data_IF_600303350749
#
_entry.id   IF_600303350749
#
_cell.length_a   1.000
_cell.length_b   1.000
_cell.length_c   1.000
_cell.angle_alpha   90.00
_cell.angle_beta   90.00
_cell.angle_gamma   90.00
#
_symmetry.space_group_name_H-M   'P 1'
#
loop_
_entity.id
_entity.type
_entity.pdbx_description
1 polymer ?
#
# COMPACT_ATOMS: atom_id res chain seq x y z
N UNK A 1 17.28 4.25 -9.02
CA UNK A 1 18.12 5.23 -9.75
C UNK A 1 18.12 5.69 -11.05
N UNK A 2 17.72 4.38 -11.94
CA UNK A 2 17.98 5.02 -13.47
C UNK A 2 16.38 5.04 -13.87
N UNK A 3 15.39 5.38 -13.32
CA UNK A 3 14.31 5.75 -14.05
C UNK A 3 13.84 7.00 -13.14
N UNK A 4 13.02 7.81 -13.76
CA UNK A 4 11.98 8.89 -12.98
C UNK A 4 11.91 8.44 -11.88
N UNK A 5 11.90 9.41 -10.72
CA UNK A 5 10.79 9.04 -9.63
C UNK A 5 9.74 8.89 -9.51
N UNK A 6 8.89 7.81 -8.88
CA UNK A 6 7.65 7.54 -8.87
C UNK A 6 6.75 9.07 -8.78
N UNK A 7 6.95 9.88 -7.77
CA UNK A 7 6.63 11.16 -7.21
C UNK A 7 6.70 11.57 -9.00
N UNK A 8 7.34 11.28 -9.81
CA UNK A 8 7.19 12.44 -11.19
C UNK A 8 6.28 11.63 -12.26
N UNK A 9 5.99 9.89 -12.16
CA UNK A 9 5.57 9.60 -13.63
C UNK A 9 3.73 9.85 -12.62
N UNK A 10 3.20 9.14 -11.59
CA UNK A 10 2.05 9.48 -10.95
C UNK A 10 1.74 10.80 -11.21
N UNK A 11 0.68 10.94 -12.17
CA UNK A 11 0.30 12.24 -12.15
C UNK A 11 -1.17 12.92 -10.91
N UNK A 12 -1.67 11.57 -10.68
CA UNK A 12 -3.07 11.93 -9.21
C UNK A 12 -1.81 11.98 -8.32
N UNK A 13 -0.92 12.33 -7.40
CA UNK A 13 -1.19 12.58 -6.05
C UNK A 13 -1.18 11.81 -5.32
N UNK A 14 -2.56 11.56 -4.90
CA UNK A 14 -3.37 11.08 -4.20
C UNK A 14 -3.04 9.24 -4.27
N UNK A 15 -2.27 9.19 -5.59
CA UNK A 15 -1.92 7.36 -5.83
C UNK A 15 -0.58 7.54 -5.45
N UNK A 16 0.09 8.60 -5.13
CA UNK A 16 1.63 7.91 -4.79
C UNK A 16 1.01 6.46 -3.34
N UNK A 17 0.54 7.41 -2.76
CA UNK A 17 0.40 6.16 -1.59
C UNK A 17 -0.33 4.97 -1.61
N UNK A 18 -0.96 4.56 -2.61
CA UNK A 18 -1.26 3.26 -3.20
C UNK A 18 -0.36 2.32 -3.86
N UNK A 19 0.66 3.47 -4.08
CA UNK A 19 2.05 2.52 -5.08
C UNK A 19 2.19 1.98 -3.94
N UNK A 20 2.41 2.45 -2.87
CA UNK A 20 3.22 2.13 -1.75
C UNK A 20 2.43 1.27 -1.23
N UNK A 21 1.54 1.19 -0.98
CA UNK A 21 0.64 0.07 -0.32
C UNK A 21 0.74 -1.33 -1.35
N UNK A 22 0.95 -1.22 -2.09
CA UNK A 22 1.23 -2.25 -3.37
C UNK A 22 2.50 -3.24 -2.69
N UNK A 23 3.34 -2.04 -2.88
CA UNK A 23 4.86 -2.67 -3.07
C UNK A 23 4.84 -3.35 -1.63
N UNK A 24 4.27 -2.85 -0.34
CA UNK A 24 4.64 -3.63 0.41
C UNK A 24 3.79 -4.76 1.16
N UNK A 25 2.57 -4.79 0.20
CA UNK A 25 1.60 -5.85 0.46
C UNK A 25 2.33 -6.69 -0.56
N UNK A 26 3.05 -6.74 -1.66
CA UNK A 26 2.97 -7.85 -2.44
C UNK A 26 4.19 -8.85 -2.02
N UNK A 27 4.51 -10.09 -2.71
CA UNK A 27 5.75 -10.90 -2.13
C UNK A 27 6.95 -10.47 -2.25
N UNK A 28 7.52 -10.38 -1.99
CA UNK A 28 9.08 -9.49 -1.56
C UNK A 28 9.58 -8.70 -0.90
N UNK A 29 10.62 -8.00 -1.26
CA UNK A 29 11.47 -7.21 -0.58
C UNK A 29 10.80 -5.98 -0.85
N UNK A 30 10.08 -4.56 0.14
CA UNK A 30 10.33 -3.69 -0.62
C UNK A 30 10.74 -2.63 -0.84
N UNK A 31 11.51 -1.74 -1.65
CA UNK A 31 12.61 -0.77 -1.59
C UNK A 31 12.40 0.16 -1.96
N UNK A 32 12.56 1.23 -0.98
CA UNK A 32 11.88 2.66 -1.26
C UNK A 32 13.69 3.14 -1.26
N UNK A 33 13.03 4.18 -2.49
CA UNK A 33 14.60 4.73 -3.04
C UNK A 33 14.72 6.06 -2.09
N UNK A 34 16.09 6.53 -2.01
CA UNK A 34 15.81 7.56 -0.68
C UNK A 34 15.75 8.89 -1.23
N UNK A 35 14.53 9.83 -0.36
CA UNK A 35 14.13 10.94 -0.88
C UNK A 35 12.45 10.72 -1.63
N UNK A 36 12.29 9.19 -2.42
CA UNK A 36 11.20 9.03 -2.38
C UNK A 36 10.12 9.12 -1.68
N UNK A 37 10.15 8.81 -0.27
CA UNK A 37 9.58 8.51 1.02
C UNK A 37 8.91 9.72 1.05
N UNK A 38 9.76 10.95 0.91
CA UNK A 38 8.53 12.29 1.20
C UNK A 38 8.23 12.53 -0.04
N UNK A 39 7.95 12.38 -1.19
CA UNK A 39 7.77 12.51 -2.63
C UNK A 39 8.45 13.26 -2.99
N UNK A 40 9.59 13.40 -3.53
CA UNK A 40 10.75 13.84 -4.19
C UNK A 40 10.48 13.64 -5.73
N UNK A 41 10.69 14.92 -6.50
CA UNK A 41 10.77 14.81 -7.99
C UNK A 41 11.58 15.23 -8.78
N UNK A 42 11.75 14.08 -9.77
CA UNK A 42 13.08 14.24 -10.37
C UNK A 42 12.57 13.06 -12.01
N UNK A 43 13.00 13.79 -13.17
CA UNK A 43 12.43 13.27 -14.39
C UNK A 43 13.93 12.96 -15.01
N UNK A 44 13.82 11.62 -15.46
CA UNK A 44 15.34 10.55 -16.49
C UNK A 44 15.80 11.66 -17.52
N UNK A 45 15.12 12.36 -18.17
CA UNK A 45 15.65 13.68 -19.30
C UNK A 45 16.30 14.21 -18.28
N UNK A 46 16.36 14.55 -17.26
CA UNK A 46 16.97 15.69 -16.27
C UNK A 46 18.63 15.05 -16.04
N UNK A 47 19.06 13.81 -16.47
CA UNK A 47 20.05 13.07 -16.03
C UNK A 47 19.91 12.81 -14.82
N UNK A 48 21.14 11.64 -15.02
CA UNK A 48 21.10 11.18 -13.47
C UNK A 48 21.26 12.18 -12.03
N UNK A 49 22.17 13.34 -12.24
CA UNK A 49 22.89 13.73 -11.42
C UNK A 49 21.17 14.06 -10.66
N UNK A 50 20.33 14.78 -11.20
CA UNK A 50 18.67 15.52 -10.87
C UNK A 50 18.17 14.29 -10.02
N UNK A 51 18.25 12.83 -10.32
CA UNK A 51 17.70 11.75 -9.92
C UNK A 51 18.51 10.88 -8.70
N UNK A 52 19.82 11.48 -8.40
CA UNK A 52 20.80 11.39 -7.50
C UNK A 52 21.16 12.26 -6.61
N UNK A 53 20.16 13.06 -5.99
CA UNK A 53 20.78 14.51 -5.34
C UNK A 53 21.05 14.17 -4.00
N UNK A 54 21.96 14.71 -3.77
CA UNK A 54 22.57 15.31 -2.07
C UNK A 54 21.67 15.77 -1.12
N UNK A 55 20.78 15.39 -0.15
CA UNK A 55 19.94 15.87 0.55
C UNK A 55 20.86 16.71 1.90
N UNK A 56 20.43 17.90 1.94
CA UNK A 56 20.79 18.16 3.52
C UNK A 56 20.49 18.46 4.72
N UNK A 57 19.51 18.13 4.27
CA UNK A 57 17.43 17.99 5.32
C UNK A 57 17.60 17.13 4.60
N UNK A 58 16.56 15.97 5.87
CA UNK A 58 15.38 14.64 5.72
C UNK A 58 13.94 15.96 6.12
N UNK A 59 13.54 15.50 4.74
CA UNK A 59 12.05 15.86 5.04
C UNK A 59 11.34 14.74 5.69
N UNK A 60 10.53 14.93 6.83
CA UNK A 60 9.51 14.01 6.95
C UNK A 60 7.97 14.46 7.23
N UNK A 61 7.17 13.86 5.93
CA UNK A 61 5.79 14.04 5.94
C UNK A 61 4.91 12.96 6.42
N UNK A 62 3.68 13.23 5.90
CA UNK A 62 2.63 12.50 5.91
C UNK A 62 3.05 10.99 5.03
N UNK A 63 3.51 10.98 4.14
CA UNK A 63 3.84 10.32 3.01
C UNK A 63 5.15 9.43 3.99
N UNK A 64 6.18 9.92 4.43
CA UNK A 64 6.80 9.24 5.24
C UNK A 64 6.30 8.30 6.31
N UNK A 65 5.38 9.07 6.92
CA UNK A 65 4.80 8.58 8.01
C UNK A 65 3.70 7.03 7.69
N UNK A 66 3.20 7.10 6.23
CA UNK A 66 2.43 6.23 6.23
C UNK A 66 3.13 5.10 5.48
N UNK A 67 4.72 5.17 5.21
CA UNK A 67 5.14 4.27 4.65
C UNK A 67 5.91 3.64 6.04
N UNK A 68 6.36 4.62 6.63
CA UNK A 68 6.51 4.22 7.89
C UNK A 68 5.59 2.67 8.85
N UNK A 69 4.09 3.03 8.51
CA UNK A 69 3.41 2.42 9.25
C UNK A 69 3.52 1.35 8.38
N UNK A 70 3.59 1.04 6.59
CA UNK A 70 3.06 -0.20 6.11
C UNK A 70 4.49 -0.89 6.62
N UNK A 71 5.74 -0.52 6.35
CA UNK A 71 6.91 -1.14 7.27
C UNK A 71 6.70 -1.78 8.51
N UNK A 72 5.88 -1.26 9.67
CA UNK A 72 6.13 -1.91 10.45
C UNK A 72 4.94 -2.77 10.36
N UNK A 73 3.84 -2.84 9.65
CA UNK A 73 2.81 -3.59 9.51
C UNK A 73 3.55 -4.72 8.73
N UNK A 74 4.34 -4.79 7.84
CA UNK A 74 5.06 -5.91 7.06
C UNK A 74 6.07 -6.66 8.17
N UNK A 75 6.39 -5.78 8.59
CA UNK A 75 7.64 -6.55 9.37
C UNK A 75 7.15 -7.36 11.11
N UNK A 76 5.76 -7.30 11.29
CA UNK A 76 5.22 -7.60 12.07
C UNK A 76 4.29 -8.99 11.53
N UNK A 77 4.09 -9.14 9.81
CA UNK A 77 3.65 -10.27 9.75
C UNK A 77 4.00 -11.57 8.60
N UNK A 78 4.01 -12.91 9.29
CA UNK A 78 4.47 -13.62 8.22
C UNK A 78 3.61 -13.89 6.91
N UNK A 79 2.45 -13.15 7.08
CA UNK A 79 1.64 -13.52 6.00
C UNK A 79 2.50 -12.66 4.64
N UNK A 80 2.89 -11.24 5.04
CA UNK A 80 3.02 -10.28 4.45
C UNK A 80 4.38 -10.43 3.87
N UNK A 81 5.62 -11.37 4.70
CA UNK A 81 6.69 -11.47 4.54
C UNK A 81 7.10 -13.12 3.51
N UNK A 82 6.24 -14.01 4.17
CA UNK A 82 6.43 -15.16 3.12
C UNK A 82 5.35 -15.94 2.78
N UNK A 83 3.86 -15.51 2.97
CA UNK A 83 3.05 -16.42 2.68
C UNK A 83 2.38 -16.23 0.98
N UNK A 84 1.54 -16.73 0.54
CA UNK A 84 1.02 -17.25 -0.73
C UNK A 84 0.46 -15.89 -0.96
N UNK A 85 0.41 -15.96 -2.40
CA UNK A 85 -0.35 -14.69 -3.04
C UNK A 85 -1.75 -15.39 -3.86
N UNK A 86 -3.06 -14.82 -3.53
CA UNK A 86 -4.22 -14.98 -4.47
C UNK A 86 -4.89 -13.65 -4.61
N UNK A 87 -5.10 -13.47 -5.93
CA UNK A 87 -6.30 -12.48 -6.35
C UNK A 87 -7.56 -12.29 -6.00
N UNK A 88 -8.49 -11.38 -5.01
CA UNK A 88 -9.70 -11.87 -4.78
C UNK A 88 -10.58 -11.03 -5.67
N UNK A 89 -10.43 -9.50 -5.60
CA UNK A 89 -11.12 -8.96 -6.46
C UNK A 89 -9.67 -8.20 -7.03
N UNK A 90 -9.94 -7.91 -8.45
CA UNK A 90 -9.94 -7.14 -9.68
C UNK A 90 -10.67 -6.44 -10.85
N UNK A 91 -10.36 -5.02 -10.38
CA UNK A 91 -11.27 -3.89 -11.55
C UNK A 91 -9.81 -2.98 -11.91
N UNK A 92 -10.64 -1.79 -13.28
CA UNK A 92 -10.02 -1.20 -13.85
C UNK A 92 -9.01 -0.53 -12.61
N UNK A 93 -10.19 -0.10 -11.56
CA UNK A 93 -9.69 0.48 -10.57
C UNK A 93 -9.55 0.23 -9.29
N UNK A 94 -10.15 -1.18 -8.79
CA UNK A 94 -10.21 -1.88 -7.55
C UNK A 94 -8.86 -3.11 -7.28
N UNK A 95 -8.67 -2.98 -6.77
CA UNK A 95 -8.23 -4.29 -6.47
C UNK A 95 -7.72 -4.92 -4.40
N UNK A 96 -8.15 -6.58 -4.69
CA UNK A 96 -8.11 -7.17 -3.23
C UNK A 96 -7.42 -8.14 -3.17
N UNK A 97 -6.07 -8.60 -2.89
CA UNK A 97 -5.41 -9.87 -2.90
C UNK A 97 -5.02 -10.51 -1.43
N UNK A 98 -4.97 -11.57 -1.37
CA UNK A 98 -4.62 -12.20 -0.05
C UNK A 98 -3.60 -12.45 0.28
N UNK A 99 -2.92 -12.52 1.29
CA UNK A 99 -1.38 -12.83 1.51
C UNK A 99 -1.44 -13.73 2.87
N UNK A 100 -1.32 -14.81 2.81
CA UNK A 100 -1.58 -16.46 3.93
C UNK A 100 -0.08 -16.91 4.32
N UNK A 101 0.16 -17.05 5.43
CA UNK A 101 1.27 -17.74 6.24
C UNK A 101 0.16 -18.92 7.47
N UNK A 102 -0.07 -19.77 6.71
CA UNK A 102 -0.42 -20.40 8.65
C UNK A 102 -1.93 -19.90 8.74
N UNK A 103 -1.67 -19.51 10.08
CA UNK A 103 -2.91 -18.86 9.96
C UNK A 103 -3.14 -16.96 10.44
N UNK A 104 -2.12 -16.90 10.01
CA UNK A 104 -1.85 -15.30 9.43
C UNK A 104 -2.45 -14.99 8.36
N UNK A 105 -3.16 -14.33 7.87
CA UNK A 105 -4.24 -13.49 6.74
C UNK A 105 -4.30 -12.51 6.76
N UNK A 106 -3.54 -11.26 5.39
CA UNK A 106 -3.73 -10.49 5.24
C UNK A 106 -4.70 -10.02 3.87
N UNK A 107 -5.60 -9.30 4.16
CA UNK A 107 -6.13 -8.76 2.56
C UNK A 107 -5.72 -7.57 2.42
N UNK A 108 -4.72 -7.04 1.48
CA UNK A 108 -4.48 -5.97 0.81
C UNK A 108 -5.34 -5.40 -0.05
N UNK A 109 -6.25 -4.14 0.20
CA UNK A 109 -7.09 -3.47 -0.47
C UNK A 109 -7.18 -2.03 -1.15
N UNK A 110 -7.05 -2.19 -2.18
CA UNK A 110 -7.02 -0.60 -3.07
C UNK A 110 -8.25 -0.39 -3.50
N UNK A 111 -8.21 0.82 -2.90
CA UNK A 111 -9.29 1.92 -3.99
C UNK A 111 -8.43 2.86 -4.76
N UNK A 112 -8.23 2.55 -6.31
CA UNK A 112 -7.58 4.12 -6.93
C UNK A 112 -8.91 5.05 -7.58
N UNK A 113 -9.69 4.50 -7.57
CA UNK A 113 -11.28 5.63 -7.46
C UNK A 113 -11.50 6.86 -7.18
N UNK A 114 -11.63 7.61 -7.31
CA UNK A 114 -11.79 9.30 -6.36
C UNK A 114 -13.03 8.81 -6.24
N UNK A 115 -14.00 8.22 -6.16
CA UNK A 115 -15.20 7.79 -5.29
C UNK A 115 -15.49 6.61 -4.21
N UNK A 116 -15.80 6.45 -3.47
CA UNK A 116 -15.91 5.08 -2.48
C UNK A 116 -15.95 3.96 -3.50
N UNK A 117 -15.44 2.37 -2.98
CA UNK A 117 -16.01 1.54 -3.03
C UNK A 117 -16.39 0.24 -2.14
N UNK A 118 -17.58 -0.09 -2.05
CA UNK A 118 -17.91 -1.46 -1.25
C UNK A 118 -16.82 -2.79 -1.71
N UNK A 119 -15.83 -3.17 -1.05
CA UNK A 119 -15.37 -4.32 -1.61
C UNK A 119 -16.23 -5.57 -0.56
N UNK A 120 -17.01 -6.88 -1.61
CA UNK A 120 -17.91 -7.71 -0.99
C UNK A 120 -16.71 -8.96 -1.43
N UNK A 121 -16.09 -9.69 -0.43
CA UNK A 121 -15.41 -10.65 -0.82
C UNK A 121 -15.49 -11.77 0.86
N UNK A 122 -14.73 -12.81 0.71
CA UNK A 122 -15.12 -13.77 2.30
C UNK A 122 -13.83 -13.76 2.60
N UNK A 123 -13.14 -13.14 3.82
CA UNK A 123 -12.76 -13.00 4.54
C UNK A 123 -12.25 -14.38 5.58
N UNK A 124 -13.25 -15.21 5.45
CA UNK A 124 -13.08 -16.09 6.36
C UNK A 124 -13.57 -15.56 8.19
N UNK A 125 -13.90 -14.30 8.23
CA UNK A 125 -14.09 -14.28 9.62
C UNK A 125 -15.36 -13.18 9.20
N UNK A 126 -16.12 -13.02 10.44
CA UNK A 126 -17.58 -12.03 10.61
C UNK A 126 -17.00 -10.35 10.61
N UNK A 127 -15.74 -10.50 10.94
CA UNK A 127 -15.31 -9.25 11.32
C UNK A 127 -13.92 -9.11 10.50
N UNK A 128 -13.11 -7.99 10.46
CA UNK A 128 -11.64 -7.29 9.76
C UNK A 128 -11.29 -5.79 10.44
N UNK A 129 -9.98 -6.14 10.72
CA UNK A 129 -9.44 -5.06 11.11
C UNK A 129 -8.75 -4.24 10.16
N UNK A 130 -8.30 -3.11 10.08
CA UNK A 130 -7.23 -2.55 9.21
C UNK A 130 -6.31 -2.39 10.01
N UNK A 131 -4.88 -2.81 9.76
CA UNK A 131 -3.93 -2.71 10.49
C UNK A 131 -3.06 -1.71 10.43
N UNK A 132 -3.45 -0.68 9.48
CA UNK A 132 -3.00 0.51 9.39
C UNK A 132 -3.75 2.14 9.72
N UNK A 133 -5.36 1.52 10.31
CA UNK A 133 -5.66 2.40 11.31
C UNK A 133 -6.16 2.23 12.55
N UNK A 134 -6.37 0.66 12.64
CA UNK A 134 -7.06 0.00 13.72
C UNK A 134 -8.37 -0.32 14.06
N UNK A 135 -9.19 0.64 12.50
CA UNK A 135 -10.43 0.29 12.48
C UNK A 135 -11.26 -0.96 12.26
N UNK A 136 -12.33 -1.30 13.03
CA UNK A 136 -12.79 -2.77 12.44
C UNK A 136 -13.68 -2.75 11.68
N UNK A 137 -14.44 -3.61 10.83
CA UNK A 137 -15.64 -3.15 9.73
C UNK A 137 -16.16 -5.09 9.63
N UNK A 138 -17.26 -4.94 9.80
CA UNK A 138 -17.96 -5.89 9.70
C UNK A 138 -18.21 -6.69 7.93
N UNK A 139 -17.87 -7.68 7.75
CA UNK A 139 -18.13 -8.15 6.66
C UNK A 139 -18.97 -8.47 6.03
N UNK A 140 -20.36 -8.44 6.76
CA UNK A 140 -21.64 -8.59 6.48
C UNK A 140 -22.21 -8.09 5.14
N UNK A 141 -21.93 -6.90 5.04
CA UNK A 141 -21.97 -5.83 3.93
C UNK A 141 -20.78 -5.30 3.15
N UNK A 142 -20.03 -6.38 3.28
CA UNK A 142 -18.63 -5.83 2.73
C UNK A 142 -18.03 -4.14 3.65
N UNK A 143 -16.58 -4.37 3.17
CA UNK A 143 -15.70 -3.01 3.21
C UNK A 143 -16.21 -2.48 3.03
N UNK A 144 -16.38 -1.11 3.53
CA UNK A 144 -16.51 0.20 2.57
C UNK A 144 -15.18 0.86 2.39
N UNK A 145 -14.68 0.84 1.71
CA UNK A 145 -13.22 1.86 1.17
C UNK A 145 -13.47 3.39 0.59
N UNK A 146 -12.92 4.12 0.90
CA UNK A 146 -12.51 5.43 0.48
C UNK A 146 -11.99 6.01 -1.04
N UNK A 147 -12.44 7.13 -1.10
CA UNK A 147 -11.45 6.69 -2.72
C UNK A 147 -10.57 6.96 -2.26
N UNK A 148 -9.38 6.88 -3.38
CA UNK A 148 -7.80 6.71 -3.19
C UNK A 148 -7.20 6.14 -2.32
N UNK A 149 -8.28 4.86 -1.53
CA UNK A 149 -7.32 4.67 -0.63
C UNK A 149 -6.74 3.08 -0.48
N UNK A 150 -6.23 2.78 0.66
CA UNK A 150 -5.54 1.43 0.53
C UNK A 150 -5.56 0.97 2.12
N UNK A 151 -6.10 0.20 2.26
CA UNK A 151 -6.30 -0.82 3.70
C UNK A 151 -5.36 -2.34 4.13
N UNK A 152 -5.17 -2.90 5.09
CA UNK A 152 -4.67 -3.70 5.37
C UNK A 152 -5.36 -4.46 6.31
N UNK A 153 -6.23 -5.18 6.26
CA UNK A 153 -7.36 -5.92 6.45
C UNK A 153 -7.15 -7.74 7.23
N UNK A 154 -6.99 -7.45 8.47
CA UNK A 154 -6.74 -8.69 8.98
C UNK A 154 -8.38 -9.32 9.51
N UNK A 155 -8.68 -10.83 9.81
CA UNK A 155 -9.37 -11.14 9.95
C UNK A 155 -9.10 -11.06 11.41
N UNK A 156 -10.92 -10.88 12.34
CA UNK A 156 -11.06 -11.06 13.60
C UNK A 156 -10.61 -12.56 13.93
N UNK A 157 -10.46 -13.16 14.63
CA UNK A 157 -10.85 -14.33 15.23
C UNK A 157 -11.73 -14.74 16.55
#
# INVERSE_FOLDING_TARGET
HDVSRIASVITNPKHIPLAYGIEFGMPGIPCVYYGSEWGFKADKSQGDPALRPYFEIYEENELTAFISRLAAVKKSSNALNYGDFTSVILTNRQCVFRRAAGDDVIFVAINADENPYTACFDAGAAKVTDLLTGNSYDMGSGVSMDGCSVMYLQPER
#
